data_IF_296338844118
#
_entry.id   IF_296338844118
#
_cell.length_a   1.000
_cell.length_b   1.000
_cell.length_c   1.000
_cell.angle_alpha   90.00
_cell.angle_beta   90.00
_cell.angle_gamma   90.00
#
_symmetry.space_group_name_H-M   'P 1'
#
loop_
_entity.id
_entity.type
_entity.pdbx_description
1 polymer ?
#
# COMPACT_ATOMS: atom_id res chain seq x y z
N UNK A 1 -4.07 7.05 10.83
CA UNK A 1 -4.30 5.55 10.69
C UNK A 1 -2.38 5.43 10.63
N UNK A 2 -1.85 4.44 11.11
CA UNK A 2 -0.33 4.00 11.20
C UNK A 2 -0.02 3.06 10.25
N UNK A 3 0.85 2.87 9.21
CA UNK A 3 1.76 2.63 7.79
C UNK A 3 2.61 2.45 8.81
N UNK A 4 3.50 0.87 7.99
CA UNK A 4 4.54 -0.07 8.49
C UNK A 4 5.63 -0.42 7.62
N UNK A 5 5.99 0.41 6.66
CA UNK A 5 7.33 -0.27 6.06
C UNK A 5 7.76 0.80 5.00
N UNK A 6 8.60 1.75 4.70
CA UNK A 6 9.41 2.07 3.11
C UNK A 6 10.47 3.37 3.66
N UNK A 7 11.07 3.02 4.06
CA UNK A 7 12.84 3.31 3.80
C UNK A 7 13.50 5.05 4.02
N UNK A 8 14.60 4.29 5.44
CA UNK A 8 15.57 5.88 5.27
C UNK A 8 17.21 5.02 5.21
N UNK A 9 17.45 3.67 4.98
CA UNK A 9 18.90 3.62 5.16
C UNK A 9 18.82 1.86 4.99
N UNK A 10 20.01 1.78 4.40
CA UNK A 10 20.22 -0.07 4.40
C UNK A 10 20.29 -0.86 5.60
N UNK A 11 20.06 -0.01 6.82
CA UNK A 11 19.78 -0.46 8.63
C UNK A 11 18.67 -0.54 8.82
N UNK A 12 17.35 0.29 8.10
CA UNK A 12 16.62 0.62 8.72
C UNK A 12 15.61 -0.91 8.13
N UNK A 13 15.83 -1.91 7.81
CA UNK A 13 15.45 -3.44 7.35
C UNK A 13 14.77 -3.75 8.68
N UNK A 14 14.69 -3.29 9.63
CA UNK A 14 14.09 -4.19 11.00
C UNK A 14 13.29 -3.49 11.69
N UNK A 15 11.75 -3.64 10.65
CA UNK A 15 10.78 -2.95 11.41
C UNK A 15 9.64 -3.57 11.19
N UNK A 16 8.22 -3.68 11.79
CA UNK A 16 7.61 -4.33 11.76
C UNK A 16 7.10 -4.45 10.40
N UNK A 17 6.85 -5.74 9.38
CA UNK A 17 6.40 -6.07 7.75
C UNK A 17 5.16 -6.09 7.93
N UNK A 18 3.96 -5.96 8.71
CA UNK A 18 2.41 -5.86 8.68
C UNK A 18 2.36 -5.00 7.98
N UNK A 19 1.25 -4.49 6.57
CA UNK A 19 0.62 -3.83 6.39
C UNK A 19 -1.11 -3.04 6.92
N UNK A 20 -0.90 -2.01 6.47
CA UNK A 20 -2.62 -1.37 6.73
C UNK A 20 -3.89 -2.43 6.91
N UNK A 21 -3.75 -3.55 5.99
CA UNK A 21 -5.03 -4.37 5.84
C UNK A 21 -5.28 -5.37 7.10
N UNK A 22 -3.80 -5.24 7.61
CA UNK A 22 -3.74 -6.24 9.36
C UNK A 22 -4.59 -5.81 10.19
N UNK A 23 -4.41 -4.37 10.25
CA UNK A 23 -5.51 -3.59 11.35
C UNK A 23 -6.65 -3.68 10.86
N UNK A 24 -7.42 -3.93 9.63
CA UNK A 24 -8.56 -4.48 9.32
C UNK A 24 -9.49 -5.38 10.25
N UNK A 25 -8.78 -6.50 9.86
CA UNK A 25 -8.97 -7.67 10.23
C UNK A 25 -10.05 -7.86 11.76
N UNK A 26 -9.77 -7.54 12.72
CA UNK A 26 -10.84 -7.45 13.62
C UNK A 26 -12.48 -6.69 13.35
N UNK A 27 -12.69 -6.23 12.48
CA UNK A 27 -13.40 -5.02 12.03
C UNK A 27 -14.52 -5.83 10.85
N UNK A 28 -13.30 -7.05 10.47
CA UNK A 28 -14.18 -7.80 9.27
C UNK A 28 -14.18 -9.09 9.93
N UNK A 29 -14.63 -9.74 11.15
CA UNK A 29 -14.56 -10.79 11.84
C UNK A 29 -14.00 -11.78 11.78
N UNK A 30 -12.62 -11.39 11.26
CA UNK A 30 -11.71 -12.16 10.74
C UNK A 30 -10.27 -12.27 12.21
N UNK A 31 -11.58 -12.24 13.28
CA UNK A 31 -10.77 -12.50 14.65
C UNK A 31 -9.60 -13.72 14.75
N UNK A 32 -9.91 -14.91 14.04
CA UNK A 32 -9.24 -16.08 14.39
C UNK A 32 -7.89 -15.91 13.38
N UNK A 33 -8.03 -15.43 12.50
CA UNK A 33 -6.48 -14.84 11.56
C UNK A 33 -5.68 -13.74 12.18
N UNK A 34 -6.44 -12.54 13.58
CA UNK A 34 -5.75 -11.73 13.82
C UNK A 34 -5.50 -12.14 15.17
N UNK A 35 -6.14 -12.84 16.15
CA UNK A 35 -5.11 -13.10 17.37
C UNK A 35 -4.37 -13.76 17.34
N UNK A 36 -3.86 -14.57 16.57
CA UNK A 36 -2.01 -15.25 16.44
C UNK A 36 -1.51 -14.29 16.13
N UNK A 37 -1.40 -13.02 15.56
CA UNK A 37 -0.21 -12.13 15.26
C UNK A 37 -0.08 -11.53 16.37
N UNK A 38 1.57 -11.76 16.50
CA UNK A 38 1.93 -10.85 17.71
C UNK A 38 1.75 -9.79 17.75
N UNK A 39 1.51 -9.29 19.26
CA UNK A 39 1.04 -8.04 19.29
C UNK A 39 2.00 -7.11 19.14
N UNK A 40 3.59 -6.84 19.30
CA UNK A 40 4.58 -6.18 18.81
C UNK A 40 4.17 -6.12 17.49
N UNK A 41 3.61 -6.33 16.73
CA UNK A 41 4.25 -6.15 15.12
C UNK A 41 2.78 -4.84 14.33
N UNK A 42 2.35 -4.81 15.71
CA UNK A 42 1.16 -3.18 15.39
C UNK A 42 2.08 -2.19 16.46
N UNK A 43 3.49 -2.34 16.52
CA UNK A 43 4.12 -1.03 17.19
C UNK A 43 4.65 -0.60 16.33
N UNK A 44 5.21 0.78 16.04
CA UNK A 44 6.04 1.47 15.34
C UNK A 44 7.44 1.44 15.35
N UNK A 45 7.82 1.30 16.57
CA UNK A 45 9.21 1.79 16.88
C UNK A 45 9.70 -0.05 17.14
N UNK A 46 8.95 -1.15 17.08
CA UNK A 46 9.20 -2.64 17.07
C UNK A 46 10.28 -2.84 15.85
N UNK A 47 11.23 -3.54 16.32
CA UNK A 47 12.20 -4.06 15.64
C UNK A 47 11.85 -5.75 15.02
N UNK A 48 10.81 -5.76 14.05
CA UNK A 48 11.13 -7.46 13.81
C UNK A 48 11.34 -7.96 12.84
N UNK A 49 11.23 -9.57 12.57
CA UNK A 49 11.49 -9.91 11.24
C UNK A 49 10.40 -10.10 10.07
N UNK A 50 10.47 -10.05 8.71
CA UNK A 50 9.63 -10.00 7.87
C UNK A 50 8.81 -11.67 7.68
N UNK A 51 8.05 -10.90 7.63
CA UNK A 51 6.51 -11.70 7.62
C UNK A 51 6.74 -13.62 7.45
N UNK A 52 7.54 -13.09 6.39
CA UNK A 52 8.16 -14.58 5.60
C UNK A 52 8.87 -15.65 6.22
N UNK A 53 9.32 -15.29 7.62
CA UNK A 53 10.12 -16.00 8.44
C UNK A 53 9.82 -15.78 9.80
N UNK A 54 8.76 -15.41 10.15
CA UNK A 54 7.55 -15.80 11.44
C UNK A 54 6.51 -16.65 11.51
N UNK A 55 6.71 -17.77 11.83
CA UNK A 55 5.19 -18.95 11.51
C UNK A 55 4.54 -18.71 11.83
N UNK A 56 3.81 -17.53 12.62
CA UNK A 56 2.70 -17.00 13.45
C UNK A 56 1.82 -15.95 12.20
N UNK A 57 3.03 -15.14 11.90
CA UNK A 57 2.61 -13.90 10.23
C UNK A 57 2.45 -15.06 8.97
N UNK A 58 3.47 -16.34 8.92
CA UNK A 58 3.20 -16.72 7.85
C UNK A 58 2.27 -17.38 7.65
N UNK A 59 1.62 -17.87 8.39
CA UNK A 59 0.00 -18.70 8.72
C UNK A 59 -0.60 -18.08 8.48
N UNK A 60 -0.90 -16.82 9.26
CA UNK A 60 -1.72 -15.70 9.00
C UNK A 60 -1.59 -15.52 7.30
N UNK A 61 -0.34 -14.83 6.84
CA UNK A 61 -0.51 -14.75 5.29
C UNK A 61 -1.14 -15.81 4.37
N UNK A 62 -0.90 -16.95 4.62
CA UNK A 62 -2.01 -17.73 3.96
C UNK A 62 -3.13 -17.80 3.54
N UNK A 63 -4.32 -16.90 4.62
CA UNK A 63 -5.18 -17.06 4.68
C UNK A 63 -5.59 -16.12 3.30
N UNK A 64 -7.04 -16.96 2.39
CA UNK A 64 -7.11 -16.06 1.76
C UNK A 64 -8.55 -15.35 1.65
N UNK A 65 -8.39 -13.49 1.20
CA UNK A 65 -9.47 -12.62 2.23
C UNK A 65 -10.33 -12.53 0.83
N UNK A 66 -11.36 -13.18 0.41
CA UNK A 66 -11.96 -12.67 -1.02
C UNK A 66 -12.27 -10.89 -0.82
N UNK A 67 -12.42 -10.27 0.51
CA UNK A 67 -12.89 -8.89 0.32
C UNK A 67 -11.88 -8.09 -0.16
N UNK A 68 -10.23 -8.35 -0.13
CA UNK A 68 -9.40 -7.60 -0.36
C UNK A 68 -9.03 -7.98 -1.88
N UNK A 69 -9.92 -8.79 -2.35
CA UNK A 69 -9.33 -9.29 -3.91
C UNK A 69 -10.31 -7.54 -4.68
N UNK A 70 -10.13 -7.59 -6.06
CA UNK A 70 -10.73 -6.54 -6.53
C UNK A 70 -11.85 -7.78 -7.54
N UNK A 71 -13.02 -7.61 -7.78
CA UNK A 71 -14.05 -8.66 -8.43
C UNK A 71 -13.60 -8.46 -9.91
N UNK A 72 -12.75 -8.32 -10.30
CA UNK A 72 -12.62 -7.51 -11.87
C UNK A 72 -11.10 -8.39 -12.50
N UNK A 73 -10.38 -8.07 -11.00
CA UNK A 73 -9.38 -8.94 -11.43
C UNK A 73 -9.03 -10.48 -11.95
N UNK A 74 -8.70 -10.88 -12.97
CA UNK A 74 -8.83 -12.62 -13.26
C UNK A 74 -8.30 -13.51 -12.03
N UNK A 75 -7.46 -13.30 -10.75
CA UNK A 75 -7.29 -13.76 -10.27
C UNK A 75 -5.77 -14.64 -10.17
N UNK A 76 -5.15 -14.78 -11.44
CA UNK A 76 -4.33 -15.23 -12.07
C UNK A 76 -2.77 -14.57 -10.48
N UNK A 77 -2.49 -16.07 -10.22
CA UNK A 77 -1.50 -15.78 -9.14
C UNK A 77 0.24 -15.86 -9.92
N UNK A 78 0.90 -14.72 -9.24
CA UNK A 78 2.30 -14.58 -9.68
C UNK A 78 3.28 -15.52 -9.14
N UNK A 79 4.63 -15.57 -9.86
CA UNK A 79 5.31 -16.30 -9.60
C UNK A 79 5.86 -16.01 -8.01
N UNK A 80 5.81 -14.69 -8.02
CA UNK A 80 6.18 -14.05 -6.34
C UNK A 80 5.04 -13.08 -5.48
N UNK A 81 5.59 -12.62 -4.20
CA UNK A 81 4.99 -11.97 -3.21
C UNK A 81 5.63 -11.19 -3.42
N UNK A 82 5.28 -9.21 -3.22
CA UNK A 82 5.66 -8.86 -3.43
C UNK A 82 6.02 -8.55 -1.22
N UNK A 83 7.01 -8.95 -0.62
CA UNK A 83 6.77 -9.00 0.79
C UNK A 83 6.81 -7.80 1.35
N UNK A 84 7.59 -6.76 0.53
CA UNK A 84 8.06 -5.20 1.87
C UNK A 84 8.80 -4.53 -0.35
N UNK A 85 7.90 -3.49 -0.08
CA UNK A 85 8.50 -2.08 -0.97
C UNK A 85 9.05 -1.16 0.25
N UNK A 86 9.88 -0.28 -0.91
CA UNK A 86 11.06 0.77 -0.47
C UNK A 86 11.62 1.61 -1.36
N UNK A 87 11.11 2.66 -0.87
CA UNK A 87 11.41 3.95 -1.42
C UNK A 87 12.81 4.52 -0.82
N UNK A 88 14.18 4.20 -1.35
CA UNK A 88 15.24 4.81 -1.41
C UNK A 88 16.21 5.74 -2.55
N UNK A 89 16.20 6.78 -1.97
CA UNK A 89 16.82 7.96 -2.75
C UNK A 89 15.87 8.26 -4.11
N UNK A 90 15.98 7.61 -5.15
CA UNK A 90 15.40 7.87 -6.40
C UNK A 90 15.13 6.57 -6.94
N UNK A 91 15.02 5.39 -5.87
CA UNK A 91 14.67 4.01 -6.34
C UNK A 91 13.80 3.26 -5.69
N UNK A 92 12.82 2.29 -6.47
CA UNK A 92 11.77 1.63 -5.41
C UNK A 92 12.43 0.32 -5.62
N UNK A 93 12.84 -0.07 -4.15
CA UNK A 93 13.30 -1.82 -4.20
C UNK A 93 11.99 -2.59 -3.67
N UNK A 94 11.83 -3.97 -4.35
CA UNK A 94 10.80 -4.96 -3.83
C UNK A 94 11.72 -6.02 -3.22
N UNK A 95 11.48 -6.48 -1.98
CA UNK A 95 12.00 -7.65 -1.38
C UNK A 95 10.51 -8.83 -2.00
N UNK A 96 11.15 -9.49 -2.50
CA UNK A 96 10.54 -10.92 -3.25
C UNK A 96 10.53 -12.01 -2.09
N UNK A 97 9.61 -12.97 -2.34
CA UNK A 97 9.33 -14.15 -2.24
C UNK A 97 8.47 -15.18 -2.80
N UNK A 98 8.86 -16.24 -2.66
CA UNK A 98 8.13 -17.20 -3.76
C UNK A 98 7.08 -17.34 -3.09
N UNK A 99 6.01 -17.51 -3.77
CA UNK A 99 4.26 -17.40 -3.69
C UNK A 99 3.68 -18.78 -4.89
N UNK A 100 3.87 -18.89 -5.69
CA UNK A 100 3.29 -19.60 -6.37
C UNK A 100 1.11 -19.76 -6.31
N UNK A 101 1.04 -18.86 -5.61
CA UNK A 101 -0.29 -18.29 -5.16
C UNK A 101 -0.91 -19.28 -3.86
N UNK A 102 -0.04 -19.38 -2.90
CA UNK A 102 0.22 -19.69 -1.63
C UNK A 102 -0.04 -18.66 -0.61
N UNK A 103 0.39 -17.22 -0.78
CA UNK A 103 -0.19 -16.26 -0.04
C UNK A 103 -1.31 -15.73 -0.70
N UNK A 104 -2.16 -14.92 0.81
CA UNK A 104 -3.65 -14.30 0.18
C UNK A 104 -3.03 -12.73 -0.47
N UNK A 105 -3.48 -12.81 -1.68
CA UNK A 105 -3.53 -11.63 -2.71
C UNK A 105 -4.37 -10.77 -2.03
N UNK A 106 -4.24 -9.41 -2.41
CA UNK A 106 -5.06 -7.84 -2.02
C UNK A 106 -4.50 -7.07 -3.44
N UNK A 107 -6.20 -6.61 -3.93
CA UNK A 107 -5.33 -5.59 -5.13
C UNK A 107 -5.22 -4.40 -4.26
N UNK A 108 -5.64 -3.98 -2.62
CA UNK A 108 -5.71 -2.52 -2.23
C UNK A 108 -4.14 -2.06 -1.73
N UNK A 109 -4.19 -1.33 -2.30
CA UNK A 109 -2.35 -1.18 -1.37
C UNK A 109 -2.40 0.59 -1.37
N UNK A 110 -1.88 0.65 0.21
CA UNK A 110 -1.84 2.26 0.24
C UNK A 110 -0.77 2.95 -0.19
N UNK A 111 -1.51 4.38 -0.43
CA UNK A 111 -0.89 5.70 -1.00
C UNK A 111 0.50 6.08 -0.46
N UNK A 112 1.83 5.81 -0.71
CA UNK A 112 2.93 6.99 0.17
C UNK A 112 2.89 8.01 -0.55
N UNK A 113 2.25 8.68 -1.63
CA UNK A 113 2.56 10.14 -1.77
C UNK A 113 2.92 10.08 -3.23
N UNK A 114 3.82 10.93 -3.35
CA UNK A 114 4.82 11.19 -4.82
C UNK A 114 5.94 10.22 -4.75
N UNK A 115 6.62 9.99 -3.68
CA UNK A 115 7.88 8.87 -4.10
C UNK A 115 8.17 8.99 -2.20
N UNK A 116 7.12 8.81 -1.43
CA UNK A 116 7.75 8.48 0.13
C UNK A 116 7.87 9.70 0.62
N UNK A 117 8.33 9.67 1.78
CA UNK A 117 9.41 10.82 2.66
C UNK A 117 11.01 10.46 2.68
N UNK A 118 11.21 10.52 1.15
CA UNK A 118 12.45 10.62 0.48
C UNK A 118 13.23 12.29 0.12
N UNK A 119 14.30 12.49 0.73
CA UNK A 119 14.76 13.72 0.58
C UNK A 119 14.76 14.43 -0.96
N UNK A 120 13.58 15.51 -1.43
CA UNK A 120 13.09 15.77 -2.62
C UNK A 120 11.59 15.90 -2.68
N UNK A 121 11.00 14.64 -2.18
CA UNK A 121 9.87 14.59 -2.13
C UNK A 121 9.29 15.10 -0.57
N UNK A 122 9.73 15.05 0.24
CA UNK A 122 9.08 15.15 1.82
C UNK A 122 7.69 15.87 1.77
N UNK A 123 7.50 17.27 0.73
CA UNK A 123 6.31 18.30 1.08
C UNK A 123 5.49 17.33 0.38
N UNK A 124 5.66 16.18 -0.62
CA UNK A 124 4.36 15.66 -1.10
C UNK A 124 4.30 13.90 -0.73
N UNK A 125 4.52 13.92 1.17
CA UNK A 125 4.51 12.56 1.38
C UNK A 125 2.92 12.56 1.50
N UNK A 126 2.69 11.17 1.07
CA UNK A 126 1.05 10.82 1.74
C UNK A 126 0.94 10.18 2.78
N UNK A 127 -0.08 9.96 3.40
CA UNK A 127 -0.88 9.53 4.48
C UNK A 127 -0.20 8.07 5.24
N UNK A 128 0.29 7.04 4.54
CA UNK A 128 1.15 6.06 4.54
C UNK A 128 2.44 5.76 4.39
N UNK A 129 3.42 6.31 5.25
CA UNK A 129 4.54 5.87 5.28
C UNK A 129 4.89 5.21 5.79
N UNK A 130 6.54 5.01 5.74
CA UNK A 130 7.57 4.33 6.41
C UNK A 130 7.29 4.62 7.87
N UNK A 131 6.85 3.72 9.10
CA UNK A 131 6.51 4.06 10.23
C UNK A 131 6.40 5.67 10.50
N UNK A 132 5.32 5.61 10.35
CA UNK A 132 4.41 6.73 9.96
C UNK A 132 3.31 6.57 10.44
N UNK A 133 2.48 7.70 11.51
CA UNK A 133 1.41 7.78 12.11
C UNK A 133 1.10 8.82 11.93
N UNK A 134 0.44 9.53 10.94
CA UNK A 134 -0.48 10.65 10.38
C UNK A 134 -1.57 10.60 11.08
N UNK A 135 -2.09 11.61 12.25
CA UNK A 135 -3.63 11.39 12.66
C UNK A 135 -4.24 12.67 11.08
N UNK A 136 -5.43 11.81 11.08
CA UNK A 136 -6.57 12.59 9.84
C UNK A 136 -6.32 14.01 9.65
N UNK A 137 -5.94 15.04 10.66
CA UNK A 137 -5.56 16.61 10.83
C UNK A 137 -4.84 17.21 10.07
N UNK A 138 -3.55 15.99 9.82
CA UNK A 138 -2.35 16.62 9.55
C UNK A 138 -2.64 16.24 7.78
N UNK A 139 -3.86 15.98 7.17
CA UNK A 139 -4.51 16.00 6.03
C UNK A 139 -4.69 17.37 5.75
N UNK A 140 -3.97 18.30 5.56
CA UNK A 140 -4.46 19.71 5.67
C UNK A 140 -4.75 20.15 3.96
N UNK A 141 -4.82 19.50 2.85
CA UNK A 141 -5.14 20.12 1.22
C UNK A 141 -6.28 19.50 1.65
N UNK A 142 -6.78 18.70 2.72
CA UNK A 142 -8.67 18.19 2.35
C UNK A 142 -8.40 16.49 2.41
N UNK A 143 -9.28 16.25 3.42
CA UNK A 143 -9.90 14.26 2.77
C UNK A 143 -10.51 14.56 2.13
N UNK A 144 -10.79 14.79 1.23
CA UNK A 144 -11.71 14.62 -0.12
C UNK A 144 -11.19 14.58 -1.27
N UNK A 145 -9.85 15.11 -1.16
CA UNK A 145 -8.88 15.54 -2.13
C UNK A 145 -7.24 14.88 -1.60
N UNK A 146 -7.42 13.64 -0.78
CA UNK A 146 -5.95 13.09 -1.09
C UNK A 146 -6.59 11.92 -1.11
N UNK A 147 -5.95 11.18 -1.69
CA UNK A 147 -5.70 9.71 -2.26
C UNK A 147 -4.81 8.93 -1.21
N UNK A 148 -5.55 7.87 -0.59
CA UNK A 148 -5.09 7.13 0.87
C UNK A 148 -4.44 5.27 0.62
N UNK A 149 -5.62 5.27 -0.69
CA UNK A 149 -5.39 3.45 -0.41
C UNK A 149 -6.00 3.26 -2.50
N UNK A 150 -4.85 2.34 -3.44
CA UNK A 150 -5.51 2.30 -4.82
C UNK A 150 -5.53 0.83 -5.31
N UNK A 151 -6.05 0.90 -5.97
CA UNK A 151 -5.69 -0.53 -6.86
C UNK A 151 -4.90 -0.87 -6.99
N UNK A 152 -3.78 -1.84 -7.07
CA UNK A 152 -2.80 -2.39 -7.84
C UNK A 152 -2.99 -3.73 -7.98
N UNK A 153 -2.57 -3.86 -9.43
CA UNK A 153 -2.42 -5.58 -9.86
C UNK A 153 -0.61 -6.32 -9.65
N UNK A 154 0.00 -5.31 -9.50
CA UNK A 154 1.00 -6.35 -9.50
C UNK A 154 1.54 -7.06 -11.01
N UNK A 155 1.37 -6.40 -11.96
CA UNK A 155 1.49 -6.81 -12.98
C UNK A 155 1.86 -8.45 -13.01
N UNK A 156 2.51 -8.98 -14.28
CA UNK A 156 2.34 -10.37 -14.66
C UNK A 156 2.96 -11.08 -14.11
N UNK A 157 3.59 -10.87 -13.30
CA UNK A 157 4.76 -11.89 -12.28
C UNK A 157 4.40 -11.92 -10.66
N UNK A 158 4.24 -10.89 -10.27
CA UNK A 158 4.09 -10.28 -8.78
C UNK A 158 2.65 -10.34 -8.58
N UNK A 159 2.29 -10.50 -7.18
CA UNK A 159 1.09 -10.37 -6.15
C UNK A 159 1.56 -9.30 -5.08
N UNK A 160 0.45 -8.52 -4.85
CA UNK A 160 0.56 -7.71 -3.26
C UNK A 160 -0.17 -8.88 -2.45
N UNK A 161 1.45 -9.26 -1.36
CA UNK A 161 0.03 -9.75 0.00
C UNK A 161 -0.78 -9.21 1.02
N UNK A 162 -1.61 -9.80 1.22
CA UNK A 162 -2.70 -8.77 2.32
C UNK A 162 -2.06 -8.79 3.12
N UNK A 163 -1.02 -9.37 4.11
CA UNK A 163 -0.33 -8.79 5.01
C UNK A 163 0.93 -8.26 5.47
N UNK A 164 1.18 -8.11 3.94
CA UNK A 164 2.99 -7.00 3.49
C UNK A 164 2.70 -5.80 3.81
N UNK A 165 3.42 -4.95 3.93
CA UNK A 165 3.38 -3.59 4.06
C UNK A 165 3.07 -2.49 2.91
N UNK A 166 2.18 -3.46 1.81
CA UNK A 166 2.62 -2.98 0.53
C UNK A 166 2.18 -0.83 0.25
N UNK A 167 3.09 -0.77 0.11
CA UNK A 167 2.83 1.23 -0.07
C UNK A 167 3.78 1.24 -1.33
N UNK A 168 2.94 2.33 -1.84
CA UNK A 168 3.46 2.28 -3.80
C UNK A 168 3.28 3.74 -3.69
N UNK A 169 4.57 4.44 -4.47
CA UNK A 169 4.21 6.08 -4.57
C UNK A 169 3.83 6.29 -6.17
N UNK A 170 2.86 7.37 -6.45
CA UNK A 170 1.81 7.40 -7.34
C UNK A 170 3.12 7.79 -8.61
N UNK A 171 4.40 8.08 -8.63
CA UNK A 171 5.39 8.97 -9.45
C UNK A 171 5.13 8.59 -10.93
N UNK A 172 4.75 7.17 -11.04
CA UNK A 172 4.84 6.74 -12.69
C UNK A 172 4.15 7.13 -13.42
N UNK A 173 2.58 7.10 -12.56
CA UNK A 173 1.18 7.01 -13.13
C UNK A 173 0.52 6.13 -12.53
N UNK A 174 -0.59 5.89 -13.30
CA UNK A 174 -1.07 4.50 -12.89
C UNK A 174 -1.32 3.73 -14.67
N UNK A 175 -1.17 2.10 -14.32
CA UNK A 175 -1.09 1.22 -15.04
C UNK A 175 -0.35 -0.20 -14.47
N UNK A 176 -0.09 -1.55 -15.30
CA UNK A 176 -0.44 -2.52 -14.87
C UNK A 176 0.94 -3.11 -14.33
N UNK A 177 1.85 -2.49 -14.40
CA UNK A 177 3.63 -2.63 -13.42
C UNK A 177 3.56 -2.50 -12.47
N UNK A 178 4.17 -3.36 -12.05
CA UNK A 178 4.43 -3.93 -10.03
C UNK A 178 5.04 -2.19 -9.09
N UNK A 179 5.08 -1.68 -10.25
CA UNK A 179 5.70 -0.24 -9.45
C UNK A 179 4.01 0.73 -8.78
N UNK A 180 3.35 0.22 -10.38
CA UNK A 180 2.02 1.52 -10.26
C UNK A 180 0.77 0.85 -9.34
N UNK A 181 0.02 1.93 -9.22
CA UNK A 181 -1.44 1.38 -9.22
C UNK A 181 -2.40 1.23 -10.66
N UNK A 182 -3.06 0.15 -10.50
CA UNK A 182 -3.78 -0.05 -11.90
C UNK A 182 -4.95 -1.12 -11.70
N UNK A 183 -5.69 -1.20 -12.57
CA UNK A 183 -7.28 -2.10 -12.13
C UNK A 183 -7.18 -2.39 -13.86
N UNK A 184 -8.07 -3.99 -13.27
CA UNK A 184 -8.44 -4.47 -15.08
C UNK A 184 -9.74 -3.51 -15.04
N UNK A 185 -10.66 -2.81 -14.06
CA UNK A 185 -11.85 -2.57 -14.75
C UNK A 185 -12.05 -2.11 -16.27
N UNK A 186 -12.95 -2.49 -16.44
CA UNK A 186 -13.45 -1.92 -18.14
C UNK A 186 -13.39 -0.03 -17.80
N UNK A 187 -13.26 0.51 -19.02
CA UNK A 187 -12.86 1.62 -19.45
C UNK A 187 -11.23 2.26 -18.59
N UNK A 188 -10.25 1.01 -18.22
CA UNK A 188 -9.28 1.32 -17.82
C UNK A 188 -9.41 2.20 -16.39
N UNK A 189 -9.73 2.52 -16.07
CA UNK A 189 -9.85 3.17 -14.61
C UNK A 189 -9.80 2.19 -13.32
N UNK A 190 -8.80 3.18 -12.28
CA UNK A 190 -8.60 2.64 -11.10
C UNK A 190 -8.90 3.41 -10.04
N UNK A 191 -9.58 2.60 -9.54
CA UNK A 191 -9.88 3.07 -7.92
C UNK A 191 -8.77 3.32 -7.26
N UNK A 192 -9.44 4.64 -6.42
CA UNK A 192 -8.77 4.77 -5.21
C UNK A 192 -9.67 5.12 -3.74
N UNK A 193 -9.19 5.05 -3.01
CA UNK A 193 -10.15 5.55 -1.36
C UNK A 193 -9.63 6.64 -1.03
N UNK A 194 -10.02 7.48 -0.48
CA UNK A 194 -9.75 9.05 -0.03
C UNK A 194 -9.96 9.12 1.01
N UNK A 195 -9.10 10.09 1.86
CA UNK A 195 -9.48 10.26 3.34
C UNK A 195 -10.21 10.70 4.04
N UNK A 196 -11.58 10.92 3.08
CA UNK A 196 -13.03 10.89 3.72
C UNK A 196 -13.56 9.97 3.65
N UNK A 197 -13.29 8.61 2.70
CA UNK A 197 -13.70 7.29 2.54
C UNK A 197 -14.30 7.37 1.39
N UNK A 198 -14.32 8.26 0.60
CA UNK A 198 -15.13 7.89 -0.50
C UNK A 198 -14.26 7.38 -1.22
N UNK A 199 -14.93 7.27 -2.46
CA UNK A 199 -14.13 6.27 -3.61
C UNK A 199 -14.02 6.84 -5.18
N UNK A 200 -13.15 7.20 -5.41
CA UNK A 200 -12.98 7.76 -6.84
C UNK A 200 -12.36 6.94 -7.99
N UNK A 201 -12.38 6.79 -9.23
CA UNK A 201 -11.95 5.81 -10.25
C UNK A 201 -11.37 7.23 -10.90
N UNK A 202 -10.13 6.85 -11.17
CA UNK A 202 -8.88 7.50 -11.74
C UNK A 202 -8.69 6.79 -13.26
N UNK A 203 -8.75 7.67 -14.22
CA UNK A 203 -7.95 7.70 -15.95
C UNK A 203 -6.67 7.17 -15.81
N UNK A 204 -6.27 6.05 -16.34
CA UNK A 204 -4.52 6.63 -16.51
C UNK A 204 -4.24 7.54 -17.31
N UNK A 205 -5.21 8.56 -17.78
CA UNK A 205 -5.10 9.83 -18.74
C UNK A 205 -5.10 10.89 -17.85
N UNK A 206 -5.10 10.90 -16.74
CA UNK A 206 -5.48 12.03 -15.45
C UNK A 206 -3.95 12.84 -16.11
N UNK A 207 -4.43 14.17 -15.70
CA UNK A 207 -2.90 14.85 -15.48
C UNK A 207 -2.02 14.42 -14.29
N UNK A 208 -0.62 14.27 -14.85
CA UNK A 208 0.37 13.93 -13.59
C UNK A 208 0.59 15.02 -12.77
N UNK A 209 0.42 16.20 -12.68
CA UNK A 209 0.26 16.80 -11.77
C UNK A 209 -0.74 16.84 -11.01
N UNK A 210 -1.81 16.90 -11.46
CA UNK A 210 -3.20 16.35 -10.65
C UNK A 210 -2.95 14.87 -9.87
N UNK A 211 -3.00 14.22 -10.31
CA UNK A 211 -1.93 12.82 -9.76
C UNK A 211 -1.40 12.77 -8.75
N UNK A 212 -0.30 13.79 -8.80
CA UNK A 212 0.67 13.90 -7.45
C UNK A 212 0.13 14.92 -6.69
N UNK A 213 -0.38 15.85 -6.60
CA UNK A 213 -1.46 16.09 -6.05
C UNK A 213 -2.07 15.60 -5.10
N UNK A 214 -3.33 14.86 -5.46
CA UNK A 214 -4.09 13.71 -5.10
C UNK A 214 -3.25 12.88 -3.89
N UNK A 215 -1.72 12.79 -4.24
CA UNK A 215 -0.57 11.73 -3.18
C UNK A 215 -0.73 12.26 -2.09
N UNK A 216 -0.07 14.10 -2.25
CA UNK A 216 0.18 14.43 -0.58
C UNK A 216 -0.83 15.05 0.17
N UNK A 217 -0.11 14.69 1.49
CA UNK A 217 -1.51 15.51 2.32
C UNK A 217 -1.59 16.71 2.92
N UNK A 218 -0.42 17.52 2.71
CA UNK A 218 0.50 18.55 3.37
C UNK A 218 1.06 19.80 2.55
N UNK A 219 1.12 19.71 0.80
CA UNK A 219 1.69 20.00 -0.27
C UNK A 219 1.43 21.50 -0.34
N UNK A 220 -0.20 21.54 -0.07
CA UNK A 220 -0.41 23.19 -0.63
C UNK A 220 -0.66 23.47 -1.67
N UNK A 221 -1.04 22.53 -2.45
CA UNK A 221 -1.13 22.82 -3.71
C UNK A 221 -2.96 22.64 -3.97
N UNK A 222 -3.31 23.12 -4.73
CA UNK A 222 -4.92 22.69 -5.55
C UNK A 222 -5.11 21.56 -6.45
N UNK A 223 -6.11 21.08 -5.95
CA UNK A 223 -6.66 20.14 -6.91
C UNK A 223 -7.85 20.39 -7.61
N UNK A 224 -7.89 20.44 -9.17
CA UNK A 224 -8.66 20.83 -10.02
C UNK A 224 -9.90 19.58 -9.85
N UNK A 225 -10.67 19.76 -10.43
CA UNK A 225 -11.68 18.55 -10.85
C UNK A 225 -11.30 16.99 -11.55
N UNK A 226 -11.48 16.02 -11.09
CA UNK A 226 -10.74 14.73 -11.36
C UNK A 226 -11.86 13.70 -11.52
#
# INVERSE_FOLDING_TARGET
PRCYFCGGSRQDRRGSYIGILTFLLPFMDQQNIFDPIPANEFKLDYLGSGWWSVQELLDAAENKLPTYLCPTDPGNPGDYAIAVLNCYRWTLEAGLVRDQGRFGRTNYVSVNGVFSNVAGYRRTEGMFQNRSEHPLRDVTDGTSNTIVVGEATGGDRYDHPWIGPNNLPVYWGIGENWWQFGSHHSGGVTNFLLGDGSVRGLSPSIDRGTYRNLAGIHDGNIVGQF
#
